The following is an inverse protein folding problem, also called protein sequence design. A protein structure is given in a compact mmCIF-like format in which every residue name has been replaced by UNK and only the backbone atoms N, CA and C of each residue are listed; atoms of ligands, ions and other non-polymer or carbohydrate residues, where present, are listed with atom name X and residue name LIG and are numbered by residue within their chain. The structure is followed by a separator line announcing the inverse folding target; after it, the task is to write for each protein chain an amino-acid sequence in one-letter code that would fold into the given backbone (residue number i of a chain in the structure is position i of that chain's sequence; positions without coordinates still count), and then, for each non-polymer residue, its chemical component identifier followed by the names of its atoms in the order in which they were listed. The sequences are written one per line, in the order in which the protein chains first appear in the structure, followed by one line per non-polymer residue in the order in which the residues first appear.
data_IF_936234328985
#
_entry.id   IF_936234328985
#
_cell.length_a   1.000
_cell.length_b   1.000
_cell.length_c   1.000
_cell.angle_alpha   90.00
_cell.angle_beta   90.00
_cell.angle_gamma   90.00
#
_symmetry.space_group_name_H-M   'P 1'
#
loop_
_entity.id
_entity.type
_entity.pdbx_description
1 polymer ?
#
# COMPACT_ATOMS: atom_id res chain seq x y z
N UNK A 1 22.07 23.79 -2.39
CA UNK A 1 21.75 22.49 -3.54
C UNK A 1 20.81 21.57 -2.50
N UNK A 2 19.51 21.40 -2.76
CA UNK A 2 19.02 19.96 -1.98
C UNK A 2 19.68 18.75 -2.92
N UNK A 3 20.32 18.37 -2.02
CA UNK A 3 20.77 16.91 -2.45
C UNK A 3 19.30 16.04 -2.73
N UNK A 4 19.26 15.63 -4.46
CA UNK A 4 18.29 15.00 -4.50
C UNK A 4 18.48 13.33 -3.93
N UNK A 5 17.52 13.43 -2.91
CA UNK A 5 17.38 12.06 -3.02
C UNK A 5 17.06 11.16 -3.83
N UNK A 6 18.30 10.07 -3.62
CA UNK A 6 18.32 8.93 -4.42
C UNK A 6 16.85 7.97 -3.95
N UNK A 7 16.49 8.05 -5.00
CA UNK A 7 14.74 7.01 -5.25
C UNK A 7 15.88 5.59 -5.09
N UNK A 8 15.70 4.83 -3.88
CA UNK A 8 16.57 3.66 -3.68
C UNK A 8 15.21 2.81 -4.38
N UNK A 9 15.68 1.97 -5.11
CA UNK A 9 15.32 1.00 -6.29
C UNK A 9 15.97 -0.20 -6.01
N UNK A 10 14.77 -1.38 -4.91
CA UNK A 10 15.73 -2.13 -4.06
C UNK A 10 14.80 -3.64 -4.97
N UNK A 11 15.67 -4.70 -5.65
CA UNK A 11 15.19 -6.02 -5.68
C UNK A 11 14.44 -6.79 -4.92
N UNK A 12 14.94 -6.52 -3.49
CA UNK A 12 14.92 -7.25 -2.17
C UNK A 12 14.56 -6.27 -1.30
N UNK A 13 14.04 -6.69 -0.33
CA UNK A 13 13.62 -6.11 1.07
C UNK A 13 14.57 -7.13 2.00
N UNK A 14 15.83 -6.26 2.04
CA UNK A 14 16.58 -7.18 3.05
C UNK A 14 16.66 -6.94 4.39
N UNK A 15 15.93 -5.98 4.59
CA UNK A 15 15.82 -5.84 6.44
C UNK A 15 14.63 -6.35 7.33
N UNK A 16 14.74 -7.19 8.17
CA UNK A 16 13.94 -7.54 9.11
C UNK A 16 13.10 -6.52 9.69
N UNK A 17 13.22 -5.06 9.72
CA UNK A 17 12.17 -4.00 10.70
C UNK A 17 11.06 -3.82 10.36
N UNK A 18 10.32 -3.16 10.89
CA UNK A 18 9.17 -2.98 11.01
C UNK A 18 8.76 -1.82 10.00
N UNK A 19 7.56 -1.17 9.80
CA UNK A 19 7.47 0.17 9.18
C UNK A 19 6.17 -0.19 7.72
N UNK A 20 5.58 0.62 7.35
CA UNK A 20 4.24 1.30 6.45
C UNK A 20 4.70 0.44 5.37
N UNK A 21 3.96 0.03 4.48
CA UNK A 21 4.07 -0.33 3.08
C UNK A 21 2.54 -0.01 2.28
N UNK A 22 3.03 0.14 1.20
CA UNK A 22 1.95 0.43 -0.22
C UNK A 22 2.02 -0.67 -1.45
N UNK A 23 1.00 -1.63 -1.16
CA UNK A 23 0.55 -2.41 -2.34
C UNK A 23 0.37 -1.89 -3.49
N UNK A 24 0.98 -1.57 -5.03
CA UNK A 24 0.19 -1.05 -5.62
C UNK A 24 -0.11 -2.33 -7.07
N UNK A 25 -1.70 -2.76 -6.97
CA UNK A 25 -1.70 -3.91 -7.90
C UNK A 25 -2.47 -3.23 -9.13
N UNK A 26 -2.16 -3.81 -9.42
CA UNK A 26 -2.87 -4.01 -11.67
C UNK A 26 -4.32 -4.92 -11.41
N UNK A 27 -4.75 -4.26 -12.05
CA UNK A 27 -6.41 -5.32 -12.04
C UNK A 27 -6.21 -5.38 -13.58
N UNK A 28 -6.77 -6.14 -14.42
CA UNK A 28 -7.40 -6.37 -16.21
C UNK A 28 -8.35 -6.66 -16.15
N UNK A 29 -9.15 -6.77 -15.21
CA UNK A 29 -10.44 -7.70 -15.17
C UNK A 29 -11.60 -6.61 -14.40
N UNK A 30 -12.88 -6.90 -15.22
CA UNK A 30 -14.08 -6.17 -14.49
C UNK A 30 -14.98 -7.57 -13.77
N UNK A 31 -15.83 -6.90 -12.87
CA UNK A 31 -16.55 -7.93 -12.32
C UNK A 31 -16.59 -7.75 -10.44
N UNK A 32 -17.09 -8.46 -9.95
CA UNK A 32 -17.51 -8.67 -9.26
C UNK A 32 -16.35 -9.54 -7.63
N UNK A 33 -16.29 -9.20 -6.53
CA UNK A 33 -15.55 -9.85 -5.61
C UNK A 33 -15.68 -9.59 -4.07
N UNK A 34 -16.46 -10.97 -3.72
CA UNK A 34 -16.63 -10.74 -2.28
C UNK A 34 -15.49 -10.98 -1.69
N UNK A 35 -15.52 -9.51 -0.59
CA UNK A 35 -14.23 -9.36 0.56
C UNK A 35 -14.60 -9.71 2.02
N UNK A 36 -14.65 -11.10 2.01
CA UNK A 36 -15.33 -11.66 3.40
C UNK A 36 -16.70 -11.44 3.87
N UNK A 37 -16.46 -10.89 5.02
CA UNK A 37 -18.04 -10.11 5.69
C UNK A 37 -18.14 -8.80 5.33
N UNK A 38 -16.89 -7.78 4.69
CA UNK A 38 -17.28 -6.83 4.10
C UNK A 38 -18.29 -6.50 3.20
N UNK A 39 -18.57 -7.63 2.20
CA UNK A 39 -19.25 -7.78 0.80
C UNK A 39 -18.76 -7.18 -0.06
N UNK A 40 -19.46 -7.08 -1.21
CA UNK A 40 -18.70 -7.03 -2.68
C UNK A 40 -18.10 -5.97 -2.91
N UNK A 41 -16.69 -5.88 -4.23
CA UNK A 41 -15.97 -5.12 -4.21
C UNK A 41 -16.39 -5.36 -5.76
N UNK A 42 -16.44 -4.40 -6.48
CA UNK A 42 -17.01 -4.46 -8.17
C UNK A 42 -15.61 -3.59 -8.49
N UNK A 43 -14.92 -5.08 -9.12
CA UNK A 43 -13.46 -4.64 -9.96
C UNK A 43 -13.81 -3.46 -11.13
N UNK A 44 -12.50 -3.04 -11.24
CA UNK A 44 -12.26 -2.05 -12.36
C UNK A 44 -10.95 -2.66 -13.27
N UNK A 45 -10.31 -2.42 -14.62
CA UNK A 45 -9.39 -1.70 -14.90
C UNK A 45 -8.51 -0.92 -14.71
N UNK A 46 -7.43 -1.15 -13.94
CA UNK A 46 -6.65 0.11 -13.24
C UNK A 46 -6.15 -0.45 -11.95
N UNK A 47 -5.74 0.59 -11.11
CA UNK A 47 -4.88 0.19 -10.30
C UNK A 47 -4.81 0.57 -8.54
N UNK A 48 -4.99 -0.80 -8.10
CA UNK A 48 -5.49 -0.27 -6.47
C UNK A 48 -4.32 -0.45 -5.83
N UNK A 49 -4.22 0.52 -4.60
CA UNK A 49 -3.08 0.95 -3.53
C UNK A 49 -3.70 0.36 -2.44
N UNK A 50 -3.21 -0.55 -1.73
CA UNK A 50 -3.79 -0.78 -0.22
C UNK A 50 -2.22 -0.30 0.56
N UNK A 51 -2.50 0.18 2.01
CA UNK A 51 -1.69 0.53 2.65
C UNK A 51 -1.94 -0.27 3.89
N UNK A 52 -0.87 -0.71 4.33
CA UNK A 52 -0.84 -2.19 5.46
C UNK A 52 0.54 -1.26 6.63
N UNK A 53 0.71 -1.99 7.22
CA UNK A 53 1.89 -2.11 8.49
C UNK A 53 2.49 -3.25 9.39
N UNK A 54 3.37 -2.97 9.27
CA UNK A 54 4.34 -4.23 10.05
C UNK A 54 4.88 -3.85 11.29
N UNK A 55 4.23 -3.30 11.81
CA UNK A 55 4.79 -2.47 13.62
C UNK A 55 4.46 -3.78 14.61
N UNK A 56 3.32 -4.68 13.82
CA UNK A 56 3.21 -5.89 14.79
C UNK A 56 4.27 -7.24 14.57
N UNK A 57 3.95 -8.27 15.14
CA UNK A 57 4.97 -9.62 14.58
C UNK A 57 5.18 -9.50 13.32
N UNK A 58 6.32 -10.02 13.05
CA UNK A 58 6.62 -9.77 11.69
C UNK A 58 7.08 -8.26 10.92
N UNK A 59 8.09 -8.42 10.01
CA UNK A 59 8.30 -7.47 9.06
C UNK A 59 7.97 -6.71 8.12
N UNK A 60 8.06 -5.90 8.05
CA UNK A 60 7.68 -5.41 6.02
C UNK A 60 7.92 -6.64 5.24
N UNK A 61 9.38 -6.76 5.41
CA UNK A 61 9.82 -8.01 4.37
C UNK A 61 9.09 -9.13 4.79
N UNK A 62 8.38 -9.35 6.01
CA UNK A 62 7.73 -10.82 5.80
C UNK A 62 6.08 -10.76 5.32
N UNK A 63 5.52 -9.49 6.01
CA UNK A 63 4.64 -9.03 5.02
C UNK A 63 4.58 -9.11 3.96
N UNK A 64 5.23 -8.47 2.65
CA UNK A 64 5.42 -8.30 1.37
C UNK A 64 5.39 -9.54 0.98
N UNK A 65 6.32 -10.54 1.85
CA UNK A 65 6.62 -12.16 1.44
C UNK A 65 5.23 -12.86 1.15
N UNK A 66 3.85 -12.43 2.58
CA UNK A 66 2.64 -12.82 2.61
C UNK A 66 2.13 -12.24 1.14
N UNK A 67 2.41 -11.31 1.07
CA UNK A 67 1.29 -10.64 -0.07
C UNK A 67 1.81 -10.81 -1.45
N UNK A 68 3.05 -11.56 -1.83
CA UNK A 68 3.68 -11.65 -2.80
C UNK A 68 3.00 -13.43 -3.24
N UNK A 69 2.71 -13.66 -2.85
CA UNK A 69 2.07 -14.78 -2.60
C UNK A 69 0.47 -15.14 -2.35
N UNK A 70 -0.62 -16.22 -3.04
CA UNK A 70 -1.95 -15.96 -2.97
C UNK A 70 -1.46 -17.29 -1.81
N UNK A 71 -3.15 -16.60 -1.07
CA UNK A 71 -3.91 -17.51 0.21
C UNK A 71 -4.43 -17.91 0.14
N UNK A 72 -4.21 -19.54 0.14
CA UNK A 72 -5.50 -20.55 0.23
C UNK A 72 -6.11 -20.55 1.35
N UNK A 73 -5.90 -19.67 2.41
CA UNK A 73 -7.15 -19.49 3.35
C UNK A 73 -6.88 -17.35 3.58
N UNK A 74 -7.74 -17.32 3.30
CA UNK A 74 -7.97 -15.47 3.30
C UNK A 74 -8.56 -15.51 4.47
N UNK A 75 -7.22 -14.08 5.21
CA UNK A 75 -7.17 -13.47 7.03
C UNK A 75 -7.15 -12.54 6.87
N UNK A 76 -7.18 -11.34 5.96
CA UNK A 76 -7.45 -10.17 5.51
C UNK A 76 -7.86 -10.26 4.40
N UNK A 77 -8.68 -8.43 4.28
CA UNK A 77 -9.22 -8.19 3.57
C UNK A 77 -8.58 -8.07 1.81
N UNK A 78 -7.21 -7.93 1.78
CA UNK A 78 -6.23 -7.93 0.99
C UNK A 78 -6.62 -9.11 0.50
N UNK A 79 -6.49 -10.22 1.02
CA UNK A 79 -6.15 -11.95 0.51
C UNK A 79 -7.21 -11.94 -0.64
N UNK A 80 -8.24 -11.40 -0.21
CA UNK A 80 -9.77 -12.01 -1.36
C UNK A 80 -9.36 -11.40 -2.75
N UNK A 81 -8.52 -9.81 -2.77
CA UNK A 81 -8.63 -9.19 -3.74
C UNK A 81 -7.18 -9.59 -4.64
N UNK A 82 -5.83 -9.73 -4.00
CA UNK A 82 -5.12 -10.74 -4.73
C UNK A 82 -5.03 -11.57 -5.26
N UNK A 83 -5.93 -12.68 -5.81
CA UNK A 83 -5.87 -13.36 -6.96
C UNK A 83 -6.99 -12.60 -8.11
N UNK A 84 -6.65 -11.66 -7.94
CA UNK A 84 -7.65 -10.72 -9.05
C UNK A 84 -6.74 -9.79 -9.60
N UNK A 85 -5.80 -9.70 -9.15
CA UNK A 85 -4.60 -8.57 -9.43
C UNK A 85 -3.54 -9.04 -9.30
N UNK A 86 -2.64 -8.32 -9.77
CA UNK A 86 -0.83 -8.84 -10.02
C UNK A 86 -0.24 -7.69 -9.26
N UNK A 87 0.46 -8.47 -8.60
CA UNK A 87 1.51 -6.83 -7.69
C UNK A 87 2.49 -6.36 -8.70
N UNK A 88 1.99 -5.07 -8.74
CA UNK A 88 2.98 -3.82 -9.60
C UNK A 88 4.50 -3.29 -9.14
N UNK A 89 4.07 -3.00 -8.13
CA UNK A 89 5.11 -2.16 -7.63
C UNK A 89 4.56 -2.36 -5.72
N UNK A 90 5.65 -2.36 -4.37
CA UNK A 90 5.58 -2.41 -3.42
C UNK A 90 6.55 -0.82 -3.22
N UNK A 91 5.27 0.30 -2.08
CA UNK A 91 6.18 1.47 -1.55
C UNK A 91 6.38 1.21 -0.17
N UNK A 92 7.58 1.31 0.19
CA UNK A 92 7.35 1.21 1.92
C UNK A 92 8.91 1.77 2.69
N UNK A 93 8.31 2.21 4.14
CA UNK A 93 9.58 2.50 5.22
C UNK A 93 9.61 1.38 5.93
N UNK A 94 11.13 1.73 6.78
CA UNK A 94 11.32 1.06 8.22
C UNK A 94 11.16 2.60 9.15
N UNK A 95 9.96 2.39 9.80
CA UNK A 95 9.67 3.15 10.98
C UNK A 95 9.23 2.63 11.62
N UNK A 96 9.74 3.21 12.90
CA UNK A 96 8.98 2.55 14.31
C UNK A 96 7.92 3.42 14.71
N UNK A 97 7.60 4.04 13.78
CA UNK A 97 6.09 5.31 14.16
C UNK A 97 4.90 4.62 13.22
N UNK A 98 3.79 4.29 13.95
CA UNK A 98 2.90 4.01 13.19
C UNK A 98 1.86 5.10 11.91
N UNK A 99 3.11 4.46 10.52
CA UNK A 99 2.57 5.90 9.16
C UNK A 99 1.47 5.37 8.37
N UNK A 100 0.65 4.06 8.81
CA UNK A 100 -0.34 3.29 7.61
C UNK A 100 -1.12 4.54 7.87
N UNK A 101 -2.11 5.45 8.76
CA UNK A 101 -2.66 6.18 8.98
C UNK A 101 -2.70 7.53 8.04
N UNK A 102 -1.50 8.22 7.76
CA UNK A 102 -0.91 9.36 7.30
C UNK A 102 -0.82 8.87 5.83
N UNK A 103 -0.18 7.99 5.35
CA UNK A 103 -0.02 7.04 4.14
C UNK A 103 -1.82 6.94 3.36
N UNK A 104 -2.26 6.45 4.05
CA UNK A 104 -3.88 6.19 3.69
C UNK A 104 -3.98 7.81 3.57
N UNK A 105 -3.97 8.51 4.25
CA UNK A 105 -4.28 9.91 4.04
C UNK A 105 -3.65 10.70 2.59
N UNK A 106 -2.25 10.52 2.76
CA UNK A 106 -1.78 10.18 1.19
C UNK A 106 -2.25 10.37 0.54
N UNK A 107 -2.15 9.06 0.37
CA UNK A 107 -2.38 8.34 -0.85
C UNK A 107 -4.09 8.93 -1.42
N UNK A 108 -5.16 9.11 -0.42
CA UNK A 108 -6.21 9.35 -1.04
C UNK A 108 -6.39 10.69 -1.67
N UNK A 109 -5.54 11.48 -1.50
CA UNK A 109 -5.04 13.08 -2.23
C UNK A 109 -4.38 12.92 -3.11
N UNK A 110 -3.86 11.86 -3.91
CA UNK A 110 -2.70 11.77 -4.82
C UNK A 110 -3.94 11.83 -5.70
N UNK A 111 -3.19 12.67 -6.94
CA UNK A 111 -4.30 12.87 -8.53
C UNK A 111 -4.83 11.89 -8.70
N UNK A 112 -6.24 11.62 -8.97
CA UNK A 112 -6.65 10.71 -9.38
C UNK A 112 -7.33 9.13 -8.78
N UNK A 113 -6.90 9.18 -7.10
CA UNK A 113 -7.57 9.04 -5.93
C UNK A 113 -9.01 9.16 -5.91
N UNK A 114 -9.44 7.36 -5.91
CA UNK A 114 -10.74 7.37 -5.17
C UNK A 114 -10.57 6.26 -4.20
N UNK A 115 -11.82 5.74 -3.12
CA UNK A 115 -12.32 5.31 -2.93
C UNK A 115 -12.48 4.06 -3.41
N UNK A 116 -11.68 2.95 -3.22
CA UNK A 116 -12.38 1.49 -3.90
C UNK A 116 -13.50 0.89 -3.44
N UNK A 117 -13.58 0.99 -1.82
CA UNK A 117 -14.81 0.17 -1.19
C UNK A 117 -14.18 0.86 0.33
N UNK A 118 -15.68 1.42 0.97
CA UNK A 118 -14.91 1.76 2.43
C UNK A 118 -14.86 0.73 3.45
N UNK A 119 -14.24 0.82 4.27
CA UNK A 119 -13.94 -0.28 5.29
C UNK A 119 -12.74 -1.56 5.04
N UNK A 120 -12.41 -0.96 3.83
CA UNK A 120 -11.26 -2.11 3.57
C UNK A 120 -9.53 -1.82 4.20
N UNK A 121 -9.55 -3.39 5.20
CA UNK A 121 -8.05 -2.73 6.17
C UNK A 121 -8.38 -1.87 6.83
N UNK A 122 -9.71 -1.36 7.50
CA UNK A 122 -9.51 -0.12 7.99
C UNK A 122 -10.50 -0.17 9.65
N UNK A 123 -11.12 -1.90 9.95
CA UNK A 123 -11.43 -2.21 11.26
C UNK A 123 -11.62 -1.53 12.41
N UNK A 124 -9.78 -1.55 12.62
CA UNK A 124 -9.47 -1.20 13.71
C UNK A 124 -9.02 0.39 13.90
N UNK A 125 -9.87 1.49 12.79
CA UNK A 125 -9.31 2.48 12.52
C UNK A 125 -10.55 2.95 12.24
N UNK A 126 -9.89 4.56 12.42
CA UNK A 126 -10.77 5.56 11.76
C UNK A 126 -10.78 6.26 10.12
N UNK A 127 -10.15 5.91 9.64
CA UNK A 127 -9.72 5.57 8.24
C UNK A 127 -11.02 4.99 7.36
N UNK A 128 -11.76 6.01 6.85
CA UNK A 128 -12.59 5.86 5.65
C UNK A 128 -12.16 4.25 5.04
N UNK A 129 -11.19 4.08 4.18
CA UNK A 129 -10.81 2.82 4.06
C UNK A 129 -9.18 2.78 3.85
N UNK A 130 -7.97 1.57 3.42
CA UNK A 130 -7.03 1.62 3.48
C UNK A 130 -6.89 0.84 1.67
N UNK A 131 -7.93 1.00 1.13
CA UNK A 131 -7.33 0.68 -0.61
C UNK A 131 -8.37 1.78 -1.42
N UNK A 132 -7.47 1.94 -2.11
CA UNK A 132 -7.59 3.47 -3.04
C UNK A 132 -7.84 2.43 -4.54
N UNK A 133 -8.56 2.99 -5.62
CA UNK A 133 -8.36 3.19 -6.87
C UNK A 133 -8.02 4.57 -7.95
N UNK A 134 -7.20 4.06 -9.04
CA UNK A 134 -6.93 4.88 -10.15
C UNK A 134 -6.93 4.39 -11.15
N UNK A 135 -7.00 5.14 -12.19
CA UNK A 135 -7.31 4.41 -13.62
C UNK A 135 -5.63 4.18 -14.25
N UNK A 136 -4.76 5.02 -13.47
CA UNK A 136 -3.80 4.98 -13.99
C UNK A 136 -2.58 5.30 -12.91
N UNK A 137 -1.34 4.48 -13.01
CA UNK A 137 -0.30 4.01 -11.70
C UNK A 137 -0.37 5.27 -11.31
N UNK A 138 -0.38 5.31 -9.72
CA UNK A 138 -0.20 6.87 -9.13
C UNK A 138 1.66 7.05 -9.11
N UNK A 139 1.87 8.38 -9.13
CA UNK A 139 2.97 8.45 -9.08
C UNK A 139 3.94 8.57 -7.38
N UNK A 140 5.12 7.90 -7.77
CA UNK A 140 5.81 7.36 -6.52
C UNK A 140 6.67 8.86 -6.32
N UNK A 141 6.79 9.82 -6.69
CA UNK A 141 7.24 10.89 -6.63
C UNK A 141 6.47 11.62 -6.32
N UNK A 142 5.12 11.99 -6.06
CA UNK A 142 4.30 12.51 -5.76
C UNK A 142 3.78 12.29 -4.20
N UNK A 143 3.65 11.00 -4.22
CA UNK A 143 3.59 10.29 -2.63
C UNK A 143 4.64 10.26 -1.82
N UNK A 144 5.43 9.82 -2.73
CA UNK A 144 7.11 10.62 -2.08
C UNK A 144 6.93 11.88 -0.97
N UNK A 145 7.06 12.74 -2.20
CA UNK A 145 6.77 14.22 -1.77
C UNK A 145 5.81 14.56 -0.32
N UNK A 146 4.98 14.46 -0.85
CA UNK A 146 3.50 14.70 0.22
C UNK A 146 3.91 13.76 1.84
N UNK A 147 4.15 12.50 1.78
CA UNK A 147 4.47 12.14 2.62
C UNK A 147 5.75 12.39 3.66
N UNK A 148 6.60 12.99 3.25
CA UNK A 148 7.77 13.23 3.99
C UNK A 148 7.59 15.04 3.99
N UNK A 149 6.48 15.79 3.35
CA UNK A 149 6.21 17.27 3.64
C UNK A 149 5.40 17.02 5.03
N UNK A 150 5.03 16.11 5.38
CA UNK A 150 4.12 16.06 6.24
C UNK A 150 4.48 15.49 7.93
N UNK A 151 6.06 15.66 8.10
CA UNK A 151 6.51 15.06 9.12
C UNK A 151 6.93 16.64 9.99
N UNK A 152 6.52 16.72 10.77
CA UNK A 152 6.87 17.59 11.79
C UNK A 152 8.30 17.18 12.76
N UNK A 153 9.15 18.41 12.29
CA UNK A 153 10.72 18.08 13.20
C UNK A 153 10.89 16.37 12.74
N UNK A 154 12.01 16.43 12.36
CA UNK A 154 12.97 15.35 12.19
C UNK A 154 13.31 15.05 10.56
N UNK A 155 13.90 14.32 10.15
CA UNK A 155 14.34 13.58 8.98
C UNK A 155 12.65 12.24 8.91
N UNK A 156 11.74 12.94 8.01
CA UNK A 156 11.33 12.09 7.07
C UNK A 156 11.94 10.66 6.90
N UNK A 157 11.48 9.39 7.95
CA UNK A 157 12.21 8.37 6.88
C UNK A 157 11.94 8.02 5.34
N UNK A 158 13.31 7.70 4.99
CA UNK A 158 13.17 7.05 3.92
C UNK A 158 12.18 6.72 3.02
N UNK A 159 11.31 6.44 1.98
CA UNK A 159 10.59 5.88 1.22
C UNK A 159 10.92 4.88 0.14
N UNK A 160 10.90 3.78 0.15
CA UNK A 160 11.75 2.81 -0.90
C UNK A 160 10.69 1.96 -1.96
N UNK A 161 11.00 1.88 -3.09
CA UNK A 161 10.22 0.97 -4.33
C UNK A 161 10.84 -0.04 -4.34
N UNK A 162 10.14 -0.89 -4.27
CA UNK A 162 10.40 -2.32 -4.53
C UNK A 162 9.47 -2.49 -6.30
N UNK A 163 9.80 -3.21 -7.46
CA UNK A 163 9.54 -3.51 -7.97
C UNK A 163 9.43 -5.19 -8.28
N UNK A 164 8.35 -5.49 -8.59
CA UNK A 164 8.04 -7.04 -8.87
C UNK A 164 8.24 -6.81 -10.30
N UNK A 165 8.86 -8.41 -10.36
CA UNK A 165 8.88 -8.73 -11.93
C UNK A 165 7.60 -9.06 -12.66
#
# INVERSE_FOLDING_TARGET
MPAAAATVTSRTITTAEGGAYALILFCSQEGSVQIGKLGPLQLRRGFYVYVGSALGPGSVRARVAHHQKLSLRPHWHIDYLRPHTRLDRIWYSHDRVCREHQWARVISALRGASVAIAGFGSSDCRCTTHLFFFTRRPSFKEFRQKAQGKVRAGKAPPVYVFHSE
#
